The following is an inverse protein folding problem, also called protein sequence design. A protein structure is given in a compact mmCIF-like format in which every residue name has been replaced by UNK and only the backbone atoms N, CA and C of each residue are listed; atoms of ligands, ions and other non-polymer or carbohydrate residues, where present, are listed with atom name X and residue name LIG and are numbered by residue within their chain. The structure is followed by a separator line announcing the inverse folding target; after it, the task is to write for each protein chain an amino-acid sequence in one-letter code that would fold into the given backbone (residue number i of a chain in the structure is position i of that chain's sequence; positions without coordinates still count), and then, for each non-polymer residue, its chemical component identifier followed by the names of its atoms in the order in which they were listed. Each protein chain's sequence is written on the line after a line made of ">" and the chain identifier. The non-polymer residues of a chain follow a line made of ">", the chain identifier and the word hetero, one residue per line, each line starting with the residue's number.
data_IF_139582361193
#
_entry.id   IF_139582361193
#
_cell.length_a   1.000
_cell.length_b   1.000
_cell.length_c   1.000
_cell.angle_alpha   90.00
_cell.angle_beta   90.00
_cell.angle_gamma   90.00
#
_symmetry.space_group_name_H-M   'P 1'
#
loop_
_entity.id
_entity.type
_entity.pdbx_description
1 polymer ?
#
# COMPACT_ATOMS: atom_id res chain seq x y z
N UNK A 1 7.73 17.65 19.97
CA UNK A 1 7.57 15.92 20.65
C UNK A 1 8.37 15.65 21.85
N UNK A 2 7.71 15.24 22.69
CA UNK A 2 8.91 14.29 23.73
C UNK A 2 9.53 13.26 23.21
N UNK A 3 10.25 13.14 22.95
CA UNK A 3 11.73 12.17 22.81
C UNK A 3 11.32 11.17 23.94
N UNK A 4 11.17 9.98 23.14
CA UNK A 4 10.83 8.35 24.05
C UNK A 4 11.48 8.11 24.44
N UNK A 5 12.28 8.31 26.03
CA UNK A 5 13.02 8.03 26.90
C UNK A 5 12.63 6.20 27.77
N UNK A 6 13.47 5.47 27.24
CA UNK A 6 13.37 4.16 28.53
C UNK A 6 13.79 4.12 29.80
N UNK A 7 12.78 3.92 30.71
CA UNK A 7 13.33 3.31 31.98
C UNK A 7 14.61 3.16 32.21
N UNK A 8 15.48 3.86 33.04
CA UNK A 8 16.94 3.17 33.62
C UNK A 8 16.47 2.23 34.54
N UNK A 9 17.99 1.69 35.11
CA UNK A 9 17.83 0.64 35.52
C UNK A 9 17.87 1.72 37.34
N UNK A 10 18.33 2.27 37.55
CA UNK A 10 18.30 3.13 38.51
C UNK A 10 17.14 3.92 38.86
N UNK A 11 16.16 4.21 37.57
CA UNK A 11 15.15 4.88 37.89
C UNK A 11 14.26 3.36 38.77
N UNK A 12 14.14 2.33 38.08
CA UNK A 12 13.21 1.49 38.77
C UNK A 12 13.64 0.93 40.23
N UNK A 13 14.60 1.15 40.28
CA UNK A 13 15.08 1.08 41.69
C UNK A 13 14.30 2.10 42.61
N UNK A 14 14.65 3.36 42.10
CA UNK A 14 13.67 4.78 42.63
C UNK A 14 12.13 4.70 42.88
N UNK A 15 11.71 3.97 41.65
CA UNK A 15 9.98 3.29 41.79
C UNK A 15 9.48 2.70 42.80
N UNK A 16 10.39 1.65 43.15
CA UNK A 16 10.46 0.64 44.07
C UNK A 16 10.65 1.20 45.25
N UNK A 17 11.69 2.00 45.69
CA UNK A 17 11.94 3.09 47.40
C UNK A 17 10.63 3.83 47.05
N UNK A 18 10.73 4.73 46.67
CA UNK A 18 8.77 5.14 46.20
C UNK A 18 7.77 4.73 46.39
N UNK A 19 7.52 3.20 45.83
CA UNK A 19 6.28 2.38 46.10
C UNK A 19 6.43 2.24 47.77
N UNK A 20 7.75 1.23 48.32
CA UNK A 20 7.60 0.97 49.76
C UNK A 20 7.76 2.18 50.70
N UNK A 21 7.84 3.53 50.52
CA UNK A 21 7.08 4.62 50.83
C UNK A 21 6.27 4.87 51.04
N UNK A 22 5.08 4.16 50.33
CA UNK A 22 3.63 4.37 50.28
C UNK A 22 2.99 5.29 49.19
N UNK A 23 3.92 5.54 48.09
CA UNK A 23 3.63 6.75 47.11
C UNK A 23 2.34 6.02 45.92
N UNK A 24 1.45 6.74 45.54
CA UNK A 24 0.59 6.31 44.39
C UNK A 24 1.69 6.78 43.14
N UNK A 25 1.21 5.97 42.44
CA UNK A 25 1.94 5.78 40.99
C UNK A 25 1.88 7.32 40.16
N UNK A 26 1.09 8.42 40.74
CA UNK A 26 0.86 9.79 39.86
C UNK A 26 2.04 10.62 40.47
N UNK A 27 2.41 9.96 41.68
CA UNK A 27 2.71 10.89 42.72
C UNK A 27 4.64 10.65 42.04
N UNK A 28 4.52 9.32 42.38
CA UNK A 28 5.85 8.67 41.72
C UNK A 28 6.39 9.28 40.44
N UNK A 29 5.32 9.29 39.19
CA UNK A 29 5.66 9.26 37.72
C UNK A 29 6.42 10.97 38.17
N UNK A 30 5.54 11.92 38.75
CA UNK A 30 6.02 13.03 38.53
C UNK A 30 7.50 13.28 39.34
N UNK A 31 7.63 12.57 40.39
CA UNK A 31 9.57 12.54 40.72
C UNK A 31 10.30 12.35 40.18
N UNK A 32 10.20 11.33 39.38
CA UNK A 32 11.29 10.52 38.41
C UNK A 32 10.53 11.29 37.08
N UNK A 33 10.26 12.23 36.90
CA UNK A 33 9.84 13.03 35.10
C UNK A 33 9.18 12.48 34.74
N UNK A 34 8.76 11.05 34.40
CA UNK A 34 7.98 10.61 33.73
C UNK A 34 6.24 10.75 33.69
N UNK A 35 5.74 10.26 32.50
CA UNK A 35 4.11 10.34 32.16
C UNK A 35 3.92 9.37 33.11
N UNK A 36 2.72 9.88 33.62
CA UNK A 36 2.10 8.55 34.13
C UNK A 36 1.58 7.37 34.00
N UNK A 37 0.88 7.66 32.57
CA UNK A 37 0.94 6.05 31.96
C UNK A 37 2.23 5.22 31.57
N UNK A 38 3.51 5.95 31.31
CA UNK A 38 5.15 5.50 31.66
C UNK A 38 5.10 4.71 32.99
N UNK A 39 4.60 4.85 34.17
CA UNK A 39 4.62 4.50 35.29
C UNK A 39 4.04 3.65 35.54
N UNK A 40 2.59 3.48 34.68
CA UNK A 40 1.66 2.15 34.97
C UNK A 40 1.57 1.54 34.12
N UNK A 41 2.56 1.39 33.14
CA UNK A 41 2.79 0.56 32.17
C UNK A 41 3.78 -0.03 32.16
N UNK A 42 5.21 0.33 33.07
CA UNK A 42 6.22 0.15 34.16
C UNK A 42 5.52 -1.09 34.80
N UNK A 43 5.03 -1.08 35.76
CA UNK A 43 4.40 -1.98 36.97
C UNK A 43 3.35 -2.64 36.50
N UNK A 44 2.42 -2.35 35.47
CA UNK A 44 1.79 -3.36 34.95
C UNK A 44 2.38 -4.56 33.81
N UNK A 45 3.52 -3.80 33.09
CA UNK A 45 4.36 -4.96 32.11
C UNK A 45 5.80 -6.00 32.72
N UNK A 46 6.14 -5.31 34.31
CA UNK A 46 7.38 -5.81 34.42
C UNK A 46 7.49 -6.56 36.10
N UNK A 47 5.56 -6.54 36.73
CA UNK A 47 5.55 -7.10 37.92
C UNK A 47 5.70 -8.72 37.76
N UNK A 48 6.11 -9.29 38.85
CA UNK A 48 5.83 -10.82 39.08
C UNK A 48 5.55 -11.12 39.59
N UNK A 49 4.94 -12.44 40.13
CA UNK A 49 4.20 -13.13 41.71
C UNK A 49 4.64 -12.52 42.37
N UNK A 50 5.14 -12.33 42.95
CA UNK A 50 5.91 -11.42 44.19
C UNK A 50 5.91 -10.35 44.26
N UNK A 51 5.04 -9.44 43.16
CA UNK A 51 5.37 -8.27 43.41
C UNK A 51 6.09 -7.31 42.18
N UNK A 52 6.29 -5.82 42.22
CA UNK A 52 7.48 -5.26 41.65
C UNK A 52 8.94 -5.43 42.08
N UNK A 53 10.07 -5.79 41.46
CA UNK A 53 10.88 -6.25 41.86
C UNK A 53 12.16 -5.89 40.64
N UNK A 54 12.83 -4.17 40.66
CA UNK A 54 13.73 -3.72 39.75
C UNK A 54 14.78 -4.58 39.33
N UNK A 55 15.41 -5.38 39.32
CA UNK A 55 16.48 -6.61 39.13
C UNK A 55 15.80 -6.98 38.06
N UNK A 56 14.72 -7.72 38.52
CA UNK A 56 13.46 -8.86 37.67
C UNK A 56 12.74 -7.60 36.15
N UNK A 57 12.52 -6.58 37.27
CA UNK A 57 11.93 -5.77 35.75
C UNK A 57 12.53 -5.09 34.48
N UNK A 58 13.93 -5.00 34.89
CA UNK A 58 15.18 -4.54 34.16
C UNK A 58 15.32 -5.57 32.99
N UNK A 59 15.48 -6.92 33.87
CA UNK A 59 15.41 -8.16 32.93
C UNK A 59 14.49 -8.07 32.19
N UNK A 60 13.04 -7.76 32.51
CA UNK A 60 12.01 -8.64 31.87
C UNK A 60 12.01 -7.44 30.21
N UNK A 61 12.40 -5.92 30.43
CA UNK A 61 12.26 -4.68 29.62
C UNK A 61 13.27 -5.74 28.48
N UNK A 62 14.37 -5.99 29.08
CA UNK A 62 15.46 -6.30 28.36
C UNK A 62 15.19 -7.72 27.63
N UNK A 63 14.49 -8.42 28.09
CA UNK A 63 14.24 -9.64 27.43
C UNK A 63 13.25 -9.27 26.26
N UNK A 64 12.08 -8.65 26.65
CA UNK A 64 11.51 -7.88 25.44
C UNK A 64 11.89 -7.24 23.94
N UNK A 65 13.16 -6.30 24.56
CA UNK A 65 13.37 -5.32 23.84
C UNK A 65 14.55 -6.39 22.82
N UNK A 66 15.23 -7.66 23.02
CA UNK A 66 15.95 -8.47 22.36
C UNK A 66 15.12 -9.43 21.41
N UNK A 67 13.64 -9.81 22.04
CA UNK A 67 12.82 -10.36 21.41
C UNK A 67 12.36 -10.07 20.30
N UNK A 68 11.89 -8.47 20.86
CA UNK A 68 11.23 -7.36 19.47
C UNK A 68 12.32 -7.39 18.31
N UNK A 69 13.58 -7.05 18.69
CA UNK A 69 15.07 -7.13 17.98
C UNK A 69 14.97 -7.99 16.42
N UNK A 70 14.03 -7.11 15.36
CA UNK A 70 13.91 -7.91 14.19
C UNK A 70 15.35 -8.01 13.48
N UNK A 71 15.93 -9.46 13.59
CA UNK A 71 17.07 -9.29 12.83
C UNK A 71 16.97 -8.71 11.39
N UNK A 72 17.83 -7.93 10.98
CA UNK A 72 17.77 -7.28 8.95
C UNK A 72 18.09 -8.17 8.87
N UNK A 73 17.63 -8.72 7.45
CA UNK A 73 18.13 -9.69 6.32
C UNK A 73 18.84 -9.21 5.93
N UNK A 74 20.78 -9.55 6.55
CA UNK A 74 21.94 -9.25 5.48
C UNK A 74 21.99 -8.77 3.96
N UNK A 75 22.50 -7.88 3.25
CA UNK A 75 22.92 -7.50 1.98
C UNK A 75 22.92 -8.80 1.09
N UNK A 76 24.09 -9.60 1.94
CA UNK A 76 24.60 -10.69 1.47
C UNK A 76 23.49 -11.83 1.08
N UNK A 77 22.56 -12.17 2.50
CA UNK A 77 21.43 -12.86 1.90
C UNK A 77 20.52 -12.50 1.21
N UNK A 78 20.19 -11.07 0.72
CA UNK A 78 19.46 -10.74 -0.31
C UNK A 78 20.12 -10.78 -1.45
N UNK A 79 21.45 -10.89 -2.15
CA UNK A 79 22.50 -11.17 -3.03
C UNK A 79 22.38 -12.43 -3.46
N UNK A 80 21.93 -13.62 -2.36
CA UNK A 80 21.04 -14.41 -3.17
C UNK A 80 19.82 -14.98 -3.54
N UNK A 81 18.60 -13.85 -3.35
CA UNK A 81 17.57 -14.14 -3.80
C UNK A 81 17.51 -13.47 -5.58
N UNK A 82 17.74 -13.94 -6.59
CA UNK A 82 17.25 -13.64 -7.78
C UNK A 82 16.28 -12.80 -7.92
N UNK A 83 15.19 -12.67 -7.53
CA UNK A 83 13.98 -12.21 -7.82
C UNK A 83 13.01 -12.13 -6.94
N UNK A 84 12.21 -11.08 -6.48
CA UNK A 84 11.05 -11.35 -5.48
C UNK A 84 9.83 -12.09 -5.65
N UNK A 85 10.04 -12.90 -7.15
CA UNK A 85 9.28 -13.52 -7.59
C UNK A 85 9.53 -15.06 -7.30
N UNK A 86 10.90 -15.41 -7.37
CA UNK A 86 11.73 -16.61 -6.37
C UNK A 86 11.07 -16.44 -5.16
N UNK A 87 10.99 -15.76 -4.42
CA UNK A 87 10.50 -16.03 -2.65
C UNK A 87 9.57 -16.52 -2.85
N UNK A 88 8.53 -15.78 -3.69
CA UNK A 88 6.81 -16.08 -3.81
C UNK A 88 6.92 -17.67 -4.29
N UNK A 89 7.68 -18.16 -5.25
CA UNK A 89 7.92 -19.69 -6.11
C UNK A 89 8.02 -20.50 -5.07
N UNK A 90 9.07 -20.46 -3.94
CA UNK A 90 10.04 -21.19 -2.98
C UNK A 90 8.96 -21.00 -1.79
N UNK A 91 8.01 -19.88 -1.41
CA UNK A 91 6.80 -20.54 -0.42
C UNK A 91 5.71 -20.49 -0.61
N UNK A 92 5.18 -20.88 -1.95
CA UNK A 92 4.15 -21.60 -2.62
C UNK A 92 4.72 -23.15 -2.75
N UNK A 93 5.69 -23.27 -2.96
CA UNK A 93 6.54 -24.49 -3.68
C UNK A 93 6.25 -25.42 -2.00
N UNK A 94 6.86 -24.88 -0.95
CA UNK A 94 7.09 -25.35 0.37
C UNK A 94 5.01 -25.34 0.64
N UNK A 95 4.80 -24.63 0.53
CA UNK A 95 3.01 -24.46 0.85
C UNK A 95 2.33 -25.91 0.04
N UNK A 96 2.90 -26.38 -0.84
CA UNK A 96 2.33 -27.23 -1.67
C UNK A 96 2.09 -28.18 -1.08
N UNK A 97 3.70 -28.97 -0.21
CA UNK A 97 4.65 -30.24 -0.22
C UNK A 97 4.12 -30.26 1.27
N UNK A 98 3.15 -29.34 2.27
CA UNK A 98 2.42 -29.26 3.35
C UNK A 98 3.28 -27.89 4.47
N UNK A 99 4.22 -27.49 4.14
CA UNK A 99 5.14 -26.47 5.12
C UNK A 99 4.37 -25.58 5.00
N UNK A 100 5.13 -24.57 6.31
CA UNK A 100 4.22 -23.63 6.92
C UNK A 100 5.05 -22.54 6.70
N UNK A 101 6.07 -22.02 5.67
CA UNK A 101 6.51 -20.67 5.50
C UNK A 101 5.36 -19.52 5.52
N UNK A 102 4.24 -19.84 4.53
CA UNK A 102 3.28 -19.18 4.68
C UNK A 102 2.86 -18.38 5.36
N UNK A 103 2.52 -19.37 6.99
CA UNK A 103 2.52 -18.48 7.85
C UNK A 103 2.92 -17.50 8.45
N UNK A 104 4.38 -17.37 8.26
CA UNK A 104 5.03 -16.25 8.56
C UNK A 104 5.37 -14.45 7.20
N UNK A 105 3.79 -14.92 6.63
CA UNK A 105 4.07 -13.94 5.89
C UNK A 105 2.99 -12.78 6.53
N UNK A 106 3.98 -11.36 6.34
CA UNK A 106 3.19 -10.40 7.00
C UNK A 106 1.24 -9.88 6.16
N UNK A 107 1.13 -10.62 5.59
CA UNK A 107 -0.80 -11.06 5.51
C UNK A 107 -1.01 -12.59 5.17
N UNK A 108 -1.33 -12.50 6.71
CA UNK A 108 -1.98 -13.84 6.97
C UNK A 108 -3.41 -14.31 6.33
N UNK A 109 -4.21 -13.76 5.79
CA UNK A 109 -5.70 -13.35 5.18
C UNK A 109 -5.34 -13.28 3.66
N UNK A 110 -6.03 -13.85 2.79
CA UNK A 110 -6.54 -14.25 1.76
C UNK A 110 -6.84 -12.73 1.29
N UNK A 111 -6.72 -11.59 0.37
CA UNK A 111 -7.35 -10.42 -0.06
C UNK A 111 -8.48 -10.94 -0.57
N UNK A 112 -9.36 -10.85 0.36
CA UNK A 112 -10.54 -10.33 -0.58
C UNK A 112 -10.73 -9.65 -1.66
N UNK A 113 -11.33 -9.41 -3.03
CA UNK A 113 -11.52 -8.87 -4.28
C UNK A 113 -13.13 -7.96 -3.13
N UNK A 114 -12.99 -6.67 -3.12
CA UNK A 114 -13.88 -5.55 -3.45
C UNK A 114 -14.48 -5.83 -4.36
N UNK A 115 -16.21 -6.38 -4.63
CA UNK A 115 -16.30 -5.88 -6.07
C UNK A 115 -17.22 -4.55 -5.58
N UNK A 116 -16.70 -3.98 -6.78
CA UNK A 116 -17.25 -2.44 -6.73
C UNK A 116 -18.29 -2.34 -6.72
N UNK A 117 -19.03 -0.98 -6.92
CA UNK A 117 -20.30 -0.51 -6.51
C UNK A 117 -20.93 -0.89 -7.93
N UNK A 118 -22.18 -1.15 -8.19
CA UNK A 118 -22.89 -1.46 -9.46
C UNK A 118 -22.95 -0.47 -10.53
N UNK A 119 -22.49 -0.62 -11.11
CA UNK A 119 -21.84 0.78 -12.86
C UNK A 119 -23.86 1.35 -13.07
N UNK A 120 -23.68 2.43 -12.80
CA UNK A 120 -25.23 3.24 -13.06
C UNK A 120 -25.16 3.62 -14.83
N UNK A 121 -23.90 3.89 -15.55
CA UNK A 121 -24.16 4.43 -16.55
C UNK A 121 -24.41 3.72 -17.71
N UNK A 122 -25.25 2.48 -17.48
CA UNK A 122 -25.48 1.72 -19.06
C UNK A 122 -24.56 1.74 -19.72
N UNK A 123 -25.02 0.61 -20.61
CA UNK A 123 -24.06 0.26 -22.13
C UNK A 123 -24.65 1.51 -23.46
N UNK A 124 -23.73 1.47 -24.04
CA UNK A 124 -24.14 2.17 -24.91
C UNK A 124 -24.84 1.47 -25.97
N UNK A 125 -26.11 2.17 -26.17
CA UNK A 125 -27.28 1.48 -27.23
C UNK A 125 -26.95 1.35 -28.26
N UNK A 126 -27.41 0.61 -29.06
CA UNK A 126 -27.20 0.55 -30.97
C UNK A 126 -25.05 0.50 -31.45
N UNK A 127 -24.30 0.67 -30.50
CA UNK A 127 -23.16 0.06 -30.34
C UNK A 127 -22.85 -1.22 -31.59
N UNK A 128 -21.67 -1.01 -32.92
CA UNK A 128 -20.93 -2.20 -33.23
C UNK A 128 -20.08 -2.86 -32.48
N UNK A 129 -20.24 -3.84 -32.37
CA UNK A 129 -18.80 -4.53 -31.87
C UNK A 129 -17.71 -4.21 -32.22
N UNK A 130 -16.77 -4.12 -31.88
CA UNK A 130 -15.06 -3.83 -32.32
C UNK A 130 -14.89 -5.00 -33.45
N UNK A 131 -15.54 -6.00 -33.05
CA UNK A 131 -15.46 -7.72 -33.74
C UNK A 131 -16.32 -7.61 -34.93
N UNK A 132 -16.91 -6.71 -35.15
CA UNK A 132 -18.32 -7.26 -35.97
C UNK A 132 -16.93 -6.16 -36.80
N UNK A 133 -16.36 -5.55 -37.25
CA UNK A 133 -15.32 -5.05 -38.06
C UNK A 133 -15.10 -5.96 -39.75
N UNK A 134 -15.18 -5.44 -40.57
CA UNK A 134 -14.74 -6.14 -42.12
C UNK A 134 -13.38 -6.69 -41.52
N UNK A 135 -12.95 -7.91 -42.83
CA UNK A 135 -11.80 -8.57 -42.36
C UNK A 135 -10.82 -7.20 -42.97
N UNK A 136 -10.96 -6.70 -43.97
CA UNK A 136 -10.13 -5.69 -45.00
C UNK A 136 -9.78 -4.69 -44.05
N UNK A 137 -10.08 -4.44 -42.89
CA UNK A 137 -10.03 -3.38 -41.83
C UNK A 137 -8.60 -4.25 -41.27
N UNK A 138 -8.29 -5.16 -40.82
CA UNK A 138 -7.22 -5.98 -40.07
C UNK A 138 -6.05 -6.23 -41.15
N UNK A 139 -6.01 -6.13 -43.01
CA UNK A 139 -5.12 -6.13 -43.46
C UNK A 139 -4.18 -5.13 -43.84
N UNK A 140 -4.85 -3.40 -43.34
CA UNK A 140 -4.04 -1.94 -43.38
C UNK A 140 -3.84 -1.82 -44.69
N UNK A 141 -4.42 -2.75 -45.81
CA UNK A 141 -4.16 -2.61 -47.35
C UNK A 141 -4.69 -0.82 -47.86
N UNK A 142 -5.65 -0.77 -47.39
CA UNK A 142 -6.13 0.91 -48.02
C UNK A 142 -5.74 2.22 -46.82
N UNK A 143 -6.21 3.20 -47.05
CA UNK A 143 -6.36 4.33 -47.18
C UNK A 143 -7.35 4.83 -46.35
N UNK A 144 -7.64 5.15 -45.06
CA UNK A 144 -9.25 5.56 -44.93
C UNK A 144 -9.91 5.04 -43.47
N UNK A 145 -9.17 3.86 -42.94
CA UNK A 145 -9.48 3.36 -42.03
C UNK A 145 -9.20 3.87 -40.86
N UNK A 146 -9.64 5.34 -40.20
CA UNK A 146 -9.37 5.68 -38.85
C UNK A 146 -9.68 4.97 -37.54
N UNK A 147 -8.99 5.44 -36.79
CA UNK A 147 -9.02 4.97 -35.23
C UNK A 147 -9.39 6.02 -34.75
N UNK A 148 -10.19 5.85 -33.68
CA UNK A 148 -10.35 7.09 -32.74
C UNK A 148 -10.21 6.91 -31.84
N UNK A 149 -9.50 7.71 -30.68
CA UNK A 149 -8.89 7.36 -29.15
C UNK A 149 -9.13 8.78 -28.64
N UNK A 150 -9.68 8.79 -27.24
CA UNK A 150 -10.06 9.85 -26.18
C UNK A 150 -8.91 9.69 -24.89
N UNK A 151 -8.31 10.75 -25.42
CA UNK A 151 -6.96 10.84 -24.10
C UNK A 151 -7.97 11.56 -22.78
N UNK A 152 -8.00 11.03 -21.98
CA UNK A 152 -8.25 11.84 -21.01
C UNK A 152 -7.49 12.63 -19.68
N UNK A 153 -7.60 13.87 -19.37
CA UNK A 153 -6.64 14.40 -18.61
C UNK A 153 -6.98 14.34 -17.47
N UNK A 154 -6.01 14.78 -16.89
CA UNK A 154 -5.59 14.81 -14.80
C UNK A 154 -7.54 15.60 -14.43
N UNK A 155 -7.69 15.02 -13.36
CA UNK A 155 -9.18 14.76 -12.96
C UNK A 155 -10.31 15.26 -13.69
N UNK A 156 -10.50 14.85 -15.07
CA UNK A 156 -10.95 14.68 -16.30
C UNK A 156 -12.20 15.97 -16.76
N UNK A 157 -10.67 16.88 -16.51
CA UNK A 157 -11.35 18.66 -16.95
C UNK A 157 -11.19 18.64 -18.56
N UNK A 158 -10.28 17.52 -19.24
CA UNK A 158 -10.11 17.98 -20.04
C UNK A 158 -9.53 16.70 -21.17
N UNK A 159 -9.60 16.74 -22.51
CA UNK A 159 -9.40 15.53 -23.11
C UNK A 159 -8.38 15.90 -24.66
N UNK A 160 -7.77 14.87 -25.14
CA UNK A 160 -7.28 14.94 -26.25
C UNK A 160 -7.75 13.74 -27.26
N UNK A 161 -8.54 14.45 -28.35
CA UNK A 161 -8.75 13.34 -29.38
C UNK A 161 -7.22 13.60 -30.24
N UNK A 162 -7.59 11.74 -30.48
CA UNK A 162 -6.38 11.15 -31.52
C UNK A 162 -7.06 10.63 -32.90
N UNK A 163 -6.86 10.48 -34.04
CA UNK A 163 -7.26 9.95 -34.84
C UNK A 163 -5.96 9.74 -35.41
N UNK A 164 -6.36 8.00 -35.51
CA UNK A 164 -5.04 7.21 -36.55
C UNK A 164 -5.56 6.77 -37.69
N UNK A 165 -4.84 6.88 -38.37
CA UNK A 165 -4.82 6.43 -40.03
C UNK A 165 -3.82 4.79 -39.94
N UNK A 166 -4.84 3.62 -40.16
CA UNK A 166 -4.18 2.69 -39.44
C UNK A 166 -3.13 2.23 -40.80
N UNK A 167 -3.45 2.46 -41.90
CA UNK A 167 -2.22 1.88 -42.55
C UNK A 167 -0.94 3.05 -42.68
N UNK A 168 -1.10 4.70 -43.14
CA UNK A 168 -0.24 5.87 -43.25
C UNK A 168 0.39 5.82 -41.59
N UNK A 169 -0.36 5.48 -40.70
CA UNK A 169 -0.30 5.74 -39.18
C UNK A 169 0.57 7.54 -38.92
N UNK A 170 -0.50 7.98 -39.94
CA UNK A 170 -0.86 9.41 -39.52
C UNK A 170 -1.58 9.71 -38.51
N UNK A 171 -1.41 10.55 -37.49
CA UNK A 171 -2.00 10.64 -35.99
C UNK A 171 -2.29 12.04 -36.38
N UNK A 172 -3.40 12.19 -36.09
CA UNK A 172 -4.10 13.84 -36.22
C UNK A 172 -4.42 14.37 -34.84
N UNK A 173 -4.79 15.26 -33.56
CA UNK A 173 -4.77 15.62 -32.71
C UNK A 173 -5.13 16.99 -32.31
N UNK A 174 -6.57 17.06 -31.46
CA UNK A 174 -7.03 17.56 -30.85
C UNK A 174 -7.75 18.06 -29.86
N UNK A 175 -6.43 19.42 -29.18
CA UNK A 175 -7.57 19.27 -27.63
C UNK A 175 -9.03 20.25 -27.57
N UNK A 176 -9.36 19.01 -26.46
CA UNK A 176 -10.90 19.38 -26.32
C UNK A 176 -11.05 19.74 -24.82
N UNK A 177 -12.20 21.16 -24.40
CA UNK A 177 -12.10 21.43 -23.54
C UNK A 177 -12.87 20.83 -22.14
N UNK A 178 -13.37 19.69 -22.56
CA UNK A 178 -14.38 18.30 -22.29
C UNK A 178 -14.30 17.26 -22.74
N UNK A 179 -14.73 16.17 -22.58
CA UNK A 179 -14.78 14.97 -23.31
C UNK A 179 -16.45 14.41 -23.39
N UNK A 180 -17.28 15.68 -23.73
CA UNK A 180 -18.67 16.07 -24.34
C UNK A 180 -18.99 15.08 -25.87
N UNK A 181 -19.96 14.67 -25.92
CA UNK A 181 -19.87 13.79 -26.96
C UNK A 181 -20.09 15.43 -28.21
N UNK A 182 -20.70 15.91 -28.24
CA UNK A 182 -20.52 17.22 -29.06
C UNK A 182 -19.28 17.72 -29.35
N UNK A 183 -17.98 18.28 -28.09
CA UNK A 183 -17.29 18.85 -28.45
C UNK A 183 -16.14 17.79 -29.12
N UNK A 184 -16.32 16.66 -28.95
CA UNK A 184 -15.01 15.41 -29.73
C UNK A 184 -15.98 15.53 -31.16
N UNK A 185 -16.84 15.02 -31.41
CA UNK A 185 -17.97 15.26 -32.52
C UNK A 185 -17.14 15.96 -33.54
N UNK A 186 -17.39 17.79 -32.91
CA UNK A 186 -17.18 19.22 -33.54
C UNK A 186 -15.24 19.11 -34.12
N UNK A 187 -14.46 18.24 -33.19
CA UNK A 187 -13.24 18.15 -33.10
C UNK A 187 -12.81 17.01 -34.22
N UNK A 188 -13.78 15.86 -33.99
CA UNK A 188 -13.56 15.02 -35.55
C UNK A 188 -13.69 15.25 -36.71
N UNK A 189 -15.11 16.13 -36.90
CA UNK A 189 -15.36 16.99 -38.13
C UNK A 189 -13.96 17.66 -38.83
N UNK A 190 -13.82 18.60 -37.93
CA UNK A 190 -12.34 19.34 -38.13
C UNK A 190 -11.08 18.93 -38.67
N UNK A 191 -11.03 17.71 -37.82
CA UNK A 191 -9.60 16.65 -38.04
C UNK A 191 -9.83 16.50 -39.22
N UNK A 192 -10.91 15.92 -39.76
CA UNK A 192 -11.10 14.92 -41.52
C UNK A 192 -11.24 15.94 -42.82
N UNK A 193 -11.09 17.48 -42.33
CA UNK A 193 -11.37 18.22 -43.32
C UNK A 193 -10.25 18.34 -44.20
N UNK A 194 -10.50 18.18 -45.37
CA UNK A 194 -8.93 18.43 -46.74
C UNK A 194 -8.29 19.29 -45.75
N UNK A 195 -7.31 19.39 -46.05
CA UNK A 195 -6.13 20.29 -45.97
C UNK A 195 -5.63 21.66 -47.11
#
# INVERSE_FOLDING_TARGET
>A
MSQYTQLTREQRYQIYALMKAGLSQTAIAKIIGVHKSTMSREIRRNRGLRGYRPKQAHHFAQARRTKAARPRISSETWSQVVSHESIYQFILKNKRHGGNLYLHLRCKRQRRKRYGTTNTRGQLVNRVSIDERPAIVETRSRIGDWELDTIIGRGHKQALVSLTERKSRLTLLAKVKRKSADLVSHSVLRLLEPV
#
